data_IF_766066301658
#
_entry.id   IF_766066301658
#
_cell.length_a   1.000
_cell.length_b   1.000
_cell.length_c   1.000
_cell.angle_alpha   90.00
_cell.angle_beta   90.00
_cell.angle_gamma   90.00
#
_symmetry.space_group_name_H-M   'P 1'
#
loop_
_entity.id
_entity.type
_entity.pdbx_description
1 polymer ?
#
# COMPACT_ATOMS: atom_id res chain seq x y z
N UNK A 1 -16.87 16.11 5.38
CA UNK A 1 -15.65 15.93 6.27
C UNK A 1 -16.06 14.28 7.17
N UNK A 2 -15.13 13.62 6.93
CA UNK A 2 -15.91 12.17 7.76
C UNK A 2 -15.84 11.67 9.17
N UNK A 3 -16.77 11.73 9.56
CA UNK A 3 -16.99 11.92 11.04
C UNK A 3 -16.25 10.79 11.91
N UNK A 4 -15.50 9.87 11.13
CA UNK A 4 -15.04 8.81 12.22
C UNK A 4 -13.57 8.37 11.69
N UNK A 5 -12.84 9.43 11.30
CA UNK A 5 -11.44 8.74 10.87
C UNK A 5 -10.64 10.38 11.77
N UNK A 6 -9.19 10.04 11.84
CA UNK A 6 -8.16 10.97 12.86
C UNK A 6 -7.45 11.45 11.70
N UNK A 7 -7.62 12.74 11.82
CA UNK A 7 -6.65 13.50 10.45
C UNK A 7 -5.51 13.88 11.04
N UNK A 8 -4.49 14.28 10.02
CA UNK A 8 -4.57 14.88 9.08
C UNK A 8 -4.40 13.25 7.72
N UNK A 9 -4.21 13.64 6.93
CA UNK A 9 -4.61 13.07 5.62
C UNK A 9 -2.89 12.69 5.53
N UNK A 10 -2.94 11.40 5.07
CA UNK A 10 -1.44 10.86 4.69
C UNK A 10 -1.87 10.70 3.64
N UNK A 11 -0.36 11.04 2.40
CA UNK A 11 -0.36 10.67 0.97
C UNK A 11 1.06 11.58 1.09
N UNK A 12 1.59 10.88 -0.07
CA UNK A 12 3.22 12.11 -0.19
C UNK A 12 3.59 10.97 -1.80
N UNK A 13 4.08 12.12 -2.07
CA UNK A 13 4.95 12.03 -3.62
C UNK A 13 5.77 13.71 -3.79
N UNK A 14 6.67 12.96 -4.78
CA UNK A 14 7.73 13.78 -5.13
C UNK A 14 7.45 14.06 -6.69
N UNK A 15 7.48 14.77 -7.40
CA UNK A 15 8.28 15.18 -8.85
C UNK A 15 9.15 13.51 -8.90
N UNK A 16 8.50 13.06 -10.51
CA UNK A 16 9.72 12.06 -11.24
C UNK A 16 9.20 10.76 -10.43
N UNK A 17 8.41 10.73 -9.58
CA UNK A 17 8.17 9.32 -9.09
C UNK A 17 7.14 8.56 -9.90
N UNK A 18 7.68 6.98 -10.54
CA UNK A 18 7.11 6.46 -11.77
C UNK A 18 6.25 5.10 -10.93
N UNK A 19 6.56 5.04 -9.63
CA UNK A 19 5.88 4.06 -8.80
C UNK A 19 5.16 4.62 -8.09
N UNK A 20 3.70 4.09 -7.21
CA UNK A 20 2.52 4.34 -6.04
C UNK A 20 2.44 3.13 -5.78
N UNK A 21 2.64 3.32 -4.36
CA UNK A 21 1.99 2.11 -3.44
C UNK A 21 1.10 2.81 -2.82
N UNK A 22 -0.09 1.86 -2.65
CA UNK A 22 -1.63 2.41 -1.92
C UNK A 22 -1.61 1.01 -1.62
N UNK A 23 -1.57 1.59 0.21
CA UNK A 23 -2.11 0.91 1.11
C UNK A 23 -3.67 1.06 1.55
N UNK A 24 -4.00 0.35 2.26
CA UNK A 24 -5.60 0.59 2.58
C UNK A 24 -6.04 1.45 3.88
N UNK A 25 -5.00 2.08 4.84
CA UNK A 25 -5.35 3.50 5.42
C UNK A 25 -4.38 3.71 6.20
N UNK A 26 -3.71 4.47 6.88
CA UNK A 26 -2.84 5.53 7.74
C UNK A 26 -3.33 4.07 9.22
N UNK A 27 -2.06 3.83 9.97
CA UNK A 27 -1.91 3.44 11.26
C UNK A 27 -2.26 4.55 12.04
N UNK A 28 -2.06 3.90 13.82
CA UNK A 28 -2.21 4.96 14.31
C UNK A 28 -1.04 6.19 14.72
N UNK A 29 0.29 5.19 13.62
CA UNK A 29 1.45 6.24 14.15
C UNK A 29 1.52 6.89 12.62
N UNK A 30 1.15 6.67 11.49
CA UNK A 30 1.22 7.64 10.73
C UNK A 30 0.83 9.21 11.25
N UNK A 31 -0.39 9.84 11.61
CA UNK A 31 -0.71 10.88 11.61
C UNK A 31 0.16 11.86 12.65
N UNK A 32 0.99 11.31 13.39
CA UNK A 32 1.54 11.70 14.69
C UNK A 32 2.94 11.73 13.65
N UNK A 33 3.51 11.05 12.61
CA UNK A 33 4.56 11.49 11.69
C UNK A 33 4.41 12.05 10.75
N UNK A 34 2.98 12.51 10.00
CA UNK A 34 2.76 12.74 8.71
C UNK A 34 3.48 12.13 7.34
N UNK A 35 3.61 10.98 7.99
CA UNK A 35 4.67 10.29 7.06
C UNK A 35 3.39 8.59 6.78
N UNK A 36 3.63 8.07 5.22
CA UNK A 36 3.05 6.86 5.32
C UNK A 36 4.33 5.80 5.76
N UNK A 37 3.54 4.59 6.02
CA UNK A 37 4.09 3.77 6.56
C UNK A 37 5.00 3.49 7.60
N UNK A 38 4.95 4.95 8.19
CA UNK A 38 5.90 4.88 9.31
C UNK A 38 5.83 3.99 10.41
N UNK A 39 4.88 3.18 10.56
CA UNK A 39 5.00 2.02 11.56
C UNK A 39 5.71 1.04 11.94
N UNK A 40 5.41 -0.54 12.08
CA UNK A 40 5.94 -1.96 11.81
C UNK A 40 5.48 -1.94 10.60
N UNK A 41 4.39 -1.89 10.18
CA UNK A 41 3.89 -2.06 8.86
C UNK A 41 5.29 -1.60 7.55
N UNK A 42 5.24 -0.24 8.03
CA UNK A 42 6.62 -0.37 6.86
C UNK A 42 7.80 -0.55 6.89
N UNK A 43 8.33 -0.53 7.96
CA UNK A 43 9.77 -1.74 8.62
C UNK A 43 9.70 -3.11 7.53
N UNK A 44 8.49 -3.83 7.93
CA UNK A 44 8.95 -4.74 6.84
C UNK A 44 8.17 -4.77 5.73
N UNK A 45 7.50 -3.50 5.22
CA UNK A 45 7.55 -3.18 3.61
C UNK A 45 8.73 -3.13 2.93
N UNK A 46 10.09 -2.09 3.97
CA UNK A 46 11.50 -2.05 3.70
C UNK A 46 11.46 -3.12 3.37
N UNK A 47 11.88 -4.17 4.28
CA UNK A 47 12.74 -5.22 4.21
C UNK A 47 12.08 -6.19 2.89
N UNK A 48 10.98 -6.26 2.85
CA UNK A 48 10.55 -7.23 1.32
C UNK A 48 11.13 -6.11 0.05
N UNK A 49 11.61 -4.51 0.10
CA UNK A 49 12.16 -3.71 -0.59
C UNK A 49 13.59 -3.96 -0.65
N UNK A 50 14.14 -4.10 -0.01
CA UNK A 50 15.52 -4.70 -0.23
C UNK A 50 16.35 -5.35 -1.60
N UNK A 51 15.74 -6.08 -2.25
CA UNK A 51 16.27 -6.27 -3.91
C UNK A 51 16.34 -5.59 -4.61
N UNK A 52 15.26 -4.30 -4.06
CA UNK A 52 15.37 -2.90 -5.25
C UNK A 52 16.41 -1.98 -4.48
N UNK A 53 17.45 -1.91 -3.49
CA UNK A 53 18.39 -1.29 -3.39
C UNK A 53 17.61 -0.30 -2.12
N UNK A 54 16.67 -0.55 -1.60
CA UNK A 54 15.96 0.34 -0.98
C UNK A 54 15.88 -0.91 0.87
N UNK A 55 16.80 0.44 1.75
CA UNK A 55 17.56 -0.58 3.02
C UNK A 55 16.51 0.69 3.75
N UNK A 56 16.07 1.36 4.00
CA UNK A 56 15.65 2.46 5.23
C UNK A 56 13.92 2.86 4.49
N UNK A 57 13.15 3.53 5.23
CA UNK A 57 12.05 4.17 5.20
C UNK A 57 12.23 5.16 3.78
N UNK A 58 13.53 6.11 4.36
CA UNK A 58 13.46 7.53 3.70
C UNK A 58 14.01 6.97 2.27
N UNK A 59 14.78 5.79 1.91
CA UNK A 59 14.98 5.19 0.50
C UNK A 59 13.68 4.75 0.09
N UNK A 60 12.27 4.50 0.71
CA UNK A 60 11.32 4.03 0.22
C UNK A 60 10.45 5.10 -0.30
N UNK A 61 10.47 6.31 0.95
CA UNK A 61 9.77 7.85 0.26
C UNK A 61 10.23 8.21 -0.86
N UNK A 62 11.57 7.81 -1.47
CA UNK A 62 12.13 8.73 -2.67
C UNK A 62 11.99 8.18 -4.11
N UNK A 63 11.91 6.73 -3.77
CA UNK A 63 11.62 5.62 -4.95
C UNK A 63 10.13 5.77 -5.50
N UNK A 64 9.35 5.96 -4.04
CA UNK A 64 7.81 6.04 -4.26
C UNK A 64 7.00 7.07 -3.45
N UNK A 65 6.01 6.83 -4.68
CA UNK A 65 4.62 7.69 -4.24
C UNK A 65 3.90 7.04 -3.19
N UNK A 66 3.61 7.46 -2.59
CA UNK A 66 2.49 6.94 -1.37
C UNK A 66 0.79 7.60 -0.94
N UNK A 67 0.09 6.51 -1.82
CA UNK A 67 -1.70 6.75 -1.09
C UNK A 67 -2.32 5.68 -0.05
N UNK A 68 -3.57 5.77 0.18
CA UNK A 68 -4.08 4.58 0.80
C UNK A 68 -5.72 4.67 -0.07
N UNK A 69 -6.07 3.86 0.61
CA UNK A 69 -7.54 3.73 0.06
C UNK A 69 -8.62 4.71 0.82
N UNK A 70 -8.37 4.66 2.18
CA UNK A 70 -8.56 6.08 2.74
C UNK A 70 -7.52 6.34 3.59
N UNK A 71 -7.30 7.76 3.58
CA UNK A 71 -6.42 8.73 3.39
C UNK A 71 -6.14 9.14 5.00
N UNK A 72 -6.88 8.88 5.72
CA UNK A 72 -6.45 9.44 7.30
C UNK A 72 -6.83 8.03 7.90
N UNK A 73 -6.83 8.35 9.26
CA UNK A 73 -6.35 7.00 10.44
C UNK A 73 -7.74 6.70 10.89
N UNK A 74 -8.37 5.41 10.34
CA UNK A 74 -9.82 5.30 10.44
C UNK A 74 -10.05 4.82 11.77
N UNK A 75 -9.37 4.67 13.02
CA UNK A 75 -9.46 3.95 14.02
C UNK A 75 -9.19 2.97 14.57
N UNK A 76 -9.45 2.71 15.88
CA UNK A 76 -8.98 1.13 16.73
C UNK A 76 -10.48 0.50 16.36
N UNK A 77 -10.12 -1.09 16.26
CA UNK A 77 -11.07 -1.98 16.50
C UNK A 77 -12.35 -1.86 17.53
N UNK A 78 -13.38 -2.28 17.65
CA UNK A 78 -14.16 -2.10 18.98
C UNK A 78 -13.34 -3.33 19.82
N UNK A 79 -12.33 -3.28 21.04
CA UNK A 79 -12.22 -4.11 21.98
C UNK A 79 -10.41 -4.22 21.95
N UNK A 80 -9.30 -3.22 20.94
CA UNK A 80 -8.47 -2.13 20.69
C UNK A 80 -7.58 -3.43 20.49
N UNK A 81 -8.01 -4.52 19.07
CA UNK A 81 -6.71 -5.32 19.07
C UNK A 81 -6.98 -5.17 17.56
N UNK A 82 -6.06 -4.02 16.85
CA UNK A 82 -5.67 -3.59 15.76
C UNK A 82 -6.78 -2.46 14.98
N UNK A 83 -6.14 -2.34 13.84
CA UNK A 83 -6.71 -0.88 13.27
C UNK A 83 -8.53 -1.54 12.69
N UNK A 84 -9.04 -0.93 12.42
CA UNK A 84 -10.45 -1.11 11.68
C UNK A 84 -9.91 -0.66 10.28
N UNK A 85 -10.79 -1.80 9.64
CA UNK A 85 -10.90 -1.11 7.62
C UNK A 85 -11.56 -0.12 7.54
N UNK A 86 -11.25 1.03 6.72
CA UNK A 86 -12.09 1.66 6.16
C UNK A 86 -13.38 1.12 5.88
N UNK A 87 -14.59 1.95 5.89
CA UNK A 87 -16.23 1.74 5.66
C UNK A 87 -16.18 2.12 4.20
N UNK A 88 -17.11 1.16 3.66
CA UNK A 88 -17.24 1.70 2.22
C UNK A 88 -17.55 3.45 1.97
N UNK A 89 -18.14 4.13 3.26
CA UNK A 89 -18.57 5.73 2.42
C UNK A 89 -16.69 6.72 3.09
N UNK A 90 -16.28 5.91 3.60
CA UNK A 90 -14.52 6.64 4.01
C UNK A 90 -14.25 6.32 2.84
N UNK A 91 -14.11 5.18 1.81
CA UNK A 91 -13.14 4.72 0.93
C UNK A 91 -13.89 5.36 -0.21
N UNK A 92 -15.41 5.23 -0.57
CA UNK A 92 -15.73 6.47 -1.74
C UNK A 92 -15.36 7.57 -1.70
N UNK A 93 -15.48 8.33 -0.28
CA UNK A 93 -14.98 10.01 -0.07
C UNK A 93 -13.29 10.18 -0.52
N UNK A 94 -12.99 8.92 -0.26
CA UNK A 94 -11.34 9.18 -0.48
C UNK A 94 -11.15 9.52 -2.08
N UNK A 95 -11.62 7.92 -3.01
CA UNK A 95 -11.75 7.87 -3.95
C UNK A 95 -11.01 8.74 -4.97
N UNK A 96 -11.97 9.81 -5.15
CA UNK A 96 -11.39 11.11 -5.64
C UNK A 96 -9.94 11.48 -5.89
N UNK A 97 -9.60 11.37 -4.16
CA UNK A 97 -8.43 12.05 -4.26
C UNK A 97 -7.28 11.13 -4.75
N UNK A 98 -7.39 9.83 -4.50
CA UNK A 98 -6.48 8.76 -5.16
C UNK A 98 -6.50 8.67 -6.57
N UNK A 99 -7.22 9.49 -7.52
CA UNK A 99 -7.39 9.01 -8.78
C UNK A 99 -6.59 10.26 -9.10
N UNK A 100 -7.20 11.55 -8.37
CA UNK A 100 -6.06 12.76 -8.53
C UNK A 100 -4.82 12.58 -8.45
N UNK A 101 -4.30 11.47 -7.98
CA UNK A 101 -2.81 11.48 -7.54
C UNK A 101 -2.42 10.54 -8.44
N UNK A 102 -3.27 9.77 -8.76
CA UNK A 102 -2.69 8.86 -9.98
C UNK A 102 -2.79 10.01 -11.48
N UNK A 103 -3.35 10.32 -11.36
CA UNK A 103 -3.41 11.77 -12.58
C UNK A 103 -2.13 12.22 -12.60
N UNK A 104 -2.03 12.90 -11.40
CA UNK A 104 -0.46 13.64 -11.41
C UNK A 104 0.76 13.57 -11.41
N UNK A 105 1.00 12.45 -11.02
CA UNK A 105 2.27 11.27 -10.64
C UNK A 105 2.30 10.35 -11.74
N UNK A 106 1.17 10.09 -12.26
CA UNK A 106 1.18 9.43 -13.82
C UNK A 106 2.17 8.05 -13.77
N UNK A 107 2.00 7.28 -12.67
CA UNK A 107 2.48 6.05 -12.21
C UNK A 107 2.65 5.18 -13.75
N UNK A 108 3.74 4.33 -13.67
CA UNK A 108 4.27 3.36 -14.79
C UNK A 108 4.37 2.20 -13.91
N UNK A 109 4.26 1.98 -12.33
CA UNK A 109 3.79 0.76 -11.91
C UNK A 109 3.28 1.50 -10.64
N UNK A 110 2.26 0.65 -10.37
CA UNK A 110 1.12 0.98 -9.11
C UNK A 110 1.24 -0.61 -8.23
N UNK A 111 1.71 -0.76 -7.01
CA UNK A 111 1.70 -1.51 -5.94
C UNK A 111 0.34 -1.41 -4.72
N UNK A 112 -0.41 -2.59 -5.03
CA UNK A 112 -1.53 -2.42 -4.15
C UNK A 112 -1.27 -3.10 -3.09
N UNK A 113 -1.31 -2.56 -1.55
CA UNK A 113 -0.81 -3.29 -0.45
C UNK A 113 -1.94 -3.57 0.13
N UNK A 114 -2.04 -4.82 0.46
CA UNK A 114 -3.19 -5.66 1.70
C UNK A 114 -4.43 -5.43 0.44
N UNK A 115 -5.44 -6.57 1.41
CA UNK A 115 -6.62 -7.15 0.46
C UNK A 115 -7.66 -5.71 0.00
N UNK A 116 -7.85 -4.49 0.85
CA UNK A 116 -8.76 -3.66 -0.24
C UNK A 116 -8.26 -3.28 -1.45
N UNK A 117 -6.75 -2.43 -0.81
CA UNK A 117 -5.99 -2.01 -2.24
C UNK A 117 -6.18 -2.76 -3.17
N UNK A 118 -5.62 -4.10 -3.15
CA UNK A 118 -5.72 -5.00 -4.32
C UNK A 118 -7.22 -5.04 -4.63
N UNK A 119 -8.20 -5.48 -3.86
CA UNK A 119 -9.53 -5.72 -4.30
C UNK A 119 -10.12 -4.62 -5.15
N UNK A 120 -9.70 -3.10 -5.06
CA UNK A 120 -9.90 -1.80 -5.68
C UNK A 120 -9.29 -1.63 -6.99
N UNK A 121 -7.88 -2.29 -7.17
CA UNK A 121 -7.27 -2.27 -8.36
C UNK A 121 -7.65 -3.46 -9.11
N UNK A 122 -7.73 -4.90 -8.65
CA UNK A 122 -7.63 -5.89 -9.68
C UNK A 122 -9.41 -6.77 -9.57
N UNK A 123 -10.20 -6.29 -8.89
CA UNK A 123 -11.22 -6.58 -7.76
C UNK A 123 -11.06 -8.06 -6.71
N UNK A 124 -11.69 -8.69 -6.44
CA UNK A 124 -11.56 -9.82 -5.31
C UNK A 124 -11.43 -10.75 -5.83
N UNK A 125 -10.29 -10.97 -5.28
CA UNK A 125 -9.59 -12.87 -5.71
C UNK A 125 -8.70 -13.18 -4.56
N UNK A 126 -8.46 -14.46 -4.26
CA UNK A 126 -7.54 -14.90 -3.29
C UNK A 126 -6.23 -14.52 -3.45
N UNK A 127 -5.51 -14.00 -2.32
CA UNK A 127 -4.27 -13.48 -2.35
C UNK A 127 -2.78 -14.21 -3.28
N UNK A 128 -3.32 -16.13 -2.95
CA UNK A 128 -2.47 -16.71 -3.39
C UNK A 128 -2.34 -16.92 -5.07
N UNK A 129 -3.56 -16.38 -5.47
CA UNK A 129 -3.77 -16.00 -6.89
C UNK A 129 -3.17 -15.14 -7.72
N UNK A 130 -3.15 -13.66 -7.12
CA UNK A 130 -2.86 -12.61 -7.23
C UNK A 130 -1.30 -11.93 -6.96
N UNK A 131 -0.57 -12.80 -5.70
CA UNK A 131 0.27 -12.10 -5.21
C UNK A 131 1.51 -12.81 -6.33
N UNK A 132 2.65 -12.01 -6.56
CA UNK A 132 3.23 -12.52 -7.12
C UNK A 132 3.37 -12.90 -8.73
N UNK A 133 2.54 -12.01 -9.32
CA UNK A 133 2.15 -11.60 -10.44
C UNK A 133 1.80 -10.40 -10.78
N UNK A 134 2.08 -10.40 -11.99
CA UNK A 134 2.15 -9.12 -12.54
C UNK A 134 0.76 -8.82 -13.91
N UNK A 135 0.07 -7.75 -13.39
CA UNK A 135 -1.40 -7.17 -14.33
C UNK A 135 -1.17 -6.11 -14.91
N UNK A 136 -2.07 -6.07 -16.19
CA UNK A 136 -1.64 -4.27 -16.47
C UNK A 136 -3.13 -4.00 -16.84
N UNK A 137 -3.30 -2.09 -16.39
CA UNK A 137 -4.45 -2.27 -16.26
C UNK A 137 -3.99 -0.17 -16.56
N UNK A 138 -4.89 0.48 -17.33
CA UNK A 138 -5.07 1.10 -17.99
C UNK A 138 -3.61 1.87 -18.68
N UNK A 139 -2.84 1.15 -19.20
CA UNK A 139 -1.30 1.34 -19.66
C UNK A 139 -0.44 1.66 -18.39
N UNK A 140 -1.12 0.71 -16.95
CA UNK A 140 -0.07 0.90 -15.60
C UNK A 140 0.11 -0.98 -15.72
N UNK A 141 1.57 -1.04 -14.77
CA UNK A 141 1.71 -2.48 -14.71
C UNK A 141 1.50 -2.66 -12.88
N UNK A 142 0.35 -3.64 -12.40
CA UNK A 142 -0.16 -3.94 -10.88
C UNK A 142 1.11 -4.70 -10.51
N UNK A 143 1.29 -4.40 -9.20
CA UNK A 143 1.98 -5.89 -8.44
C UNK A 143 1.51 -5.70 -7.36
N UNK A 144 0.77 -6.78 -6.93
CA UNK A 144 -0.13 -6.57 -5.42
C UNK A 144 1.01 -7.54 -4.74
N UNK A 145 0.82 -6.53 -3.70
CA UNK A 145 1.68 -7.39 -2.42
C UNK A 145 0.60 -7.03 -1.15
N UNK A 146 1.09 -8.55 -0.61
CA UNK A 146 0.15 -8.59 0.85
C UNK A 146 0.35 -7.51 2.02
N UNK A 147 -0.54 -7.73 2.70
CA UNK A 147 -0.36 -6.24 3.97
C UNK A 147 0.56 -6.70 4.62
N UNK A 148 1.74 -6.37 5.13
CA UNK A 148 3.47 -6.08 5.42
C UNK A 148 2.87 -6.47 7.31
N UNK A 149 1.28 -6.24 8.17
CA UNK A 149 1.50 -6.43 9.24
C UNK A 149 1.86 -7.62 9.78
N UNK A 150 2.07 -8.01 10.89
CA UNK A 150 2.05 -8.83 11.57
C UNK A 150 0.99 -10.06 12.08
N UNK A 151 -0.13 -8.68 12.34
CA UNK A 151 -0.96 -9.12 12.31
C UNK A 151 -1.70 -10.29 11.17
N UNK A 152 -1.11 -10.13 9.75
CA UNK A 152 -1.56 -10.73 8.65
C UNK A 152 -0.58 -11.85 9.09
N UNK A 153 -1.29 -13.03 9.57
CA UNK A 153 -0.58 -14.95 8.87
C UNK A 153 -0.23 -15.30 7.62
N UNK A 154 -0.80 -14.57 6.85
CA UNK A 154 -0.61 -15.28 5.25
C UNK A 154 0.50 -15.37 4.65
N UNK A 155 1.96 -14.04 5.22
CA UNK A 155 3.18 -14.36 5.16
C UNK A 155 3.91 -15.50 5.93
N UNK A 156 3.35 -16.32 6.77
CA UNK A 156 4.44 -17.20 8.12
C UNK A 156 4.46 -18.71 6.97
N UNK A 157 3.41 -18.76 5.92
CA UNK A 157 4.06 -19.90 5.15
C UNK A 157 5.29 -19.22 4.06
N UNK A 158 5.75 -20.68 4.11
CA UNK A 158 6.97 -20.64 3.09
C UNK A 158 6.45 -20.09 1.40
N UNK A 159 5.35 -21.07 1.00
CA UNK A 159 5.19 -21.18 -0.26
C UNK A 159 4.27 -19.17 -0.65
N UNK A 160 4.05 -18.51 0.68
CA UNK A 160 3.65 -17.25 0.41
C UNK A 160 4.73 -16.24 0.79
N UNK A 161 5.88 -16.43 1.32
CA UNK A 161 6.95 -15.81 1.37
C UNK A 161 7.50 -15.59 0.01
N UNK A 162 7.86 -17.14 -0.97
CA UNK A 162 8.28 -17.16 -2.00
C UNK A 162 6.97 -16.63 -3.28
N UNK A 163 5.75 -16.16 -2.88
CA UNK A 163 5.22 -15.66 -3.81
C UNK A 163 5.46 -13.87 -3.63
N UNK A 164 5.46 -13.10 -2.32
CA UNK A 164 6.21 -11.62 -1.92
C UNK A 164 7.73 -12.06 -2.61
N UNK A 165 8.68 -12.64 -2.61
CA UNK A 165 9.93 -12.19 -3.50
C UNK A 165 9.70 -12.27 -4.97
N UNK A 166 8.44 -12.95 -5.14
CA UNK A 166 8.26 -13.07 -7.22
C UNK A 166 7.68 -11.65 -7.19
N UNK A 167 6.67 -11.40 -6.27
CA UNK A 167 6.32 -9.87 -7.05
C UNK A 167 7.45 -9.00 -6.71
N UNK A 168 8.38 -8.88 -5.49
CA UNK A 168 9.51 -7.80 -5.48
C UNK A 168 10.16 -8.23 -6.33
N UNK A 169 10.52 -9.41 -7.30
CA UNK A 169 11.58 -9.61 -8.33
C UNK A 169 11.01 -8.71 -9.70
N UNK A 170 8.97 -8.70 -10.00
CA UNK A 170 8.65 -8.29 -10.99
C UNK A 170 8.93 -6.55 -10.81
N UNK A 171 8.95 -6.33 -9.55
CA UNK A 171 8.92 -4.90 -9.40
C UNK A 171 10.30 -4.65 -9.92
N UNK A 172 11.30 -5.03 -9.47
CA UNK A 172 12.79 -4.82 -9.87
C UNK A 172 13.16 -4.73 -10.91
N UNK A 173 12.76 -5.53 -11.94
CA UNK A 173 12.63 -5.96 -13.23
C UNK A 173 11.42 -4.90 -14.23
N UNK A 174 10.92 -4.34 -13.41
CA UNK A 174 9.81 -3.06 -14.09
C UNK A 174 10.17 -1.37 -14.10
N UNK A 175 11.17 -1.38 -12.60
CA UNK A 175 11.57 -0.16 -11.91
C UNK A 175 13.15 0.14 -12.35
N UNK A 176 14.01 -1.07 -13.09
CA UNK A 176 15.62 -0.80 -13.16
C UNK A 176 15.86 -1.06 -14.28
#
# INVERSE_FOLDING_TARGET
MCPRVTPPPILWAREGQRALIIGQAPGITEPQRGLPFAGAAGRKLVTWLEPLGISDHEGMLERFAFAAVAKCYPGRLPGGRGDRAPDRGERERCRPWTDALVRICDPAVVVPVGRLAIDDWLGPAPLAEVVGRRFERDGRVIVPLPHPSGASAWTNGAANRALVARAVAQLRDTLL
#
